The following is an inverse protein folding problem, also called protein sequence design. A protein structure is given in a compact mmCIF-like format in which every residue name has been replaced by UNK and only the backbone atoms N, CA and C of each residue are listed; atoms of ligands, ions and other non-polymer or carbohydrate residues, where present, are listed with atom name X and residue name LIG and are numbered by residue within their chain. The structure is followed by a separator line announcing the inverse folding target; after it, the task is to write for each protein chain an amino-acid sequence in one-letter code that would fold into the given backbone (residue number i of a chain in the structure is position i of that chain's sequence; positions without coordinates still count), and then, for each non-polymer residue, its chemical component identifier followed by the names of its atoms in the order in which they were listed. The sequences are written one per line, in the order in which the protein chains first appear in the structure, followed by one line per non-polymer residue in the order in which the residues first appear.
data_IF_614653582978
#
_entry.id   IF_614653582978
#
_cell.length_a   1.000
_cell.length_b   1.000
_cell.length_c   1.000
_cell.angle_alpha   90.00
_cell.angle_beta   90.00
_cell.angle_gamma   90.00
#
_symmetry.space_group_name_H-M   'P 1'
#
loop_
_entity.id
_entity.type
_entity.pdbx_description
1 polymer ?
#
# COMPACT_ATOMS: atom_id res chain seq x y z
N UNK A 1 13.95 24.43 -9.64
CA UNK A 1 14.25 24.06 -8.74
C UNK A 1 15.74 23.69 -8.51
N UNK A 2 16.47 23.88 -7.47
CA UNK A 2 17.60 23.98 -6.76
C UNK A 2 17.50 22.41 -6.60
N UNK A 3 18.62 21.44 -6.06
CA UNK A 3 18.92 20.59 -5.65
C UNK A 3 18.85 20.39 -4.34
N UNK A 4 18.00 20.15 -3.42
CA UNK A 4 18.05 19.52 -2.28
C UNK A 4 19.61 19.36 -2.00
N UNK A 5 20.56 20.20 -0.86
CA UNK A 5 21.28 19.98 -0.26
C UNK A 5 21.70 18.17 0.20
N UNK A 6 22.37 17.51 -0.62
CA UNK A 6 22.59 16.01 0.16
C UNK A 6 23.61 15.95 1.59
N UNK A 7 22.82 16.11 2.48
CA UNK A 7 23.58 15.75 3.47
C UNK A 7 24.17 14.33 3.62
N UNK A 8 25.48 14.31 2.67
CA UNK A 8 26.45 13.53 2.94
C UNK A 8 26.70 13.55 4.46
N UNK A 9 27.40 12.24 5.10
CA UNK A 9 28.17 12.12 6.06
C UNK A 9 29.10 13.30 6.48
N UNK A 10 29.16 14.19 6.78
CA UNK A 10 29.28 15.30 7.64
C UNK A 10 30.92 14.72 7.21
N UNK A 11 31.73 15.61 6.35
CA UNK A 11 33.37 14.98 6.38
C UNK A 11 33.96 14.91 7.40
N UNK A 12 33.64 16.14 8.60
CA UNK A 12 33.88 16.24 9.98
C UNK A 12 33.65 14.95 10.34
N UNK A 13 32.68 13.90 10.29
CA UNK A 13 32.69 12.93 10.88
C UNK A 13 33.84 11.96 10.45
N UNK A 14 34.24 11.53 8.77
CA UNK A 14 35.29 10.45 8.50
C UNK A 14 35.90 11.25 8.70
N UNK A 15 36.75 12.26 9.32
CA UNK A 15 38.09 13.13 9.75
C UNK A 15 37.93 12.81 10.92
N UNK A 16 36.99 12.94 12.06
CA UNK A 16 37.17 12.07 13.00
C UNK A 16 37.55 10.89 13.36
N UNK A 17 36.75 10.06 12.52
CA UNK A 17 36.98 8.58 12.44
C UNK A 17 38.34 8.07 11.95
N UNK A 18 38.65 8.33 10.82
CA UNK A 18 40.35 8.66 10.40
C UNK A 18 41.31 8.99 11.64
N UNK A 19 41.54 9.95 12.14
CA UNK A 19 41.81 10.56 13.18
C UNK A 19 42.05 9.62 14.32
N UNK A 20 40.51 9.56 15.00
CA UNK A 20 39.95 8.05 15.89
C UNK A 20 40.78 6.75 15.48
N UNK A 21 40.93 6.41 14.64
CA UNK A 21 41.98 5.18 14.21
C UNK A 21 43.15 5.64 14.21
N UNK A 22 43.06 6.27 13.41
CA UNK A 22 45.21 6.41 13.24
C UNK A 22 45.88 6.39 15.39
N UNK A 23 44.99 7.34 16.14
CA UNK A 23 45.51 7.72 17.64
C UNK A 23 45.16 6.20 18.32
N UNK A 24 44.47 5.73 17.78
CA UNK A 24 43.90 4.05 18.49
C UNK A 24 45.25 3.29 18.12
N UNK A 25 45.60 3.02 16.82
CA UNK A 25 47.01 2.31 16.17
C UNK A 25 48.42 2.83 16.95
N UNK A 26 48.56 4.05 16.84
CA UNK A 26 49.23 4.94 17.43
C UNK A 26 49.88 4.74 18.98
N UNK A 27 48.48 4.70 19.99
CA UNK A 27 48.85 4.45 21.57
C UNK A 27 48.68 3.06 21.90
N UNK A 28 48.45 2.20 21.20
CA UNK A 28 47.96 0.79 21.48
C UNK A 28 48.68 -0.04 20.64
N UNK A 29 49.19 0.33 19.47
CA UNK A 29 50.05 -1.08 18.73
C UNK A 29 48.89 -2.00 18.32
N UNK A 30 48.92 -3.11 18.79
CA UNK A 30 48.26 -4.92 18.26
C UNK A 30 46.80 -4.33 18.63
N UNK A 31 46.12 -4.20 20.13
CA UNK A 31 44.95 -3.79 20.22
C UNK A 31 44.28 -2.77 19.78
N UNK A 32 44.93 -1.75 19.08
CA UNK A 32 44.43 -0.59 18.31
C UNK A 32 44.11 -0.91 17.19
N UNK A 33 44.69 -1.91 16.42
CA UNK A 33 44.48 -1.97 14.71
C UNK A 33 43.24 -2.78 14.95
N UNK A 34 42.70 -4.19 16.14
CA UNK A 34 41.87 -4.88 16.08
C UNK A 34 41.01 -3.97 15.73
N UNK A 35 40.73 -3.41 17.11
CA UNK A 35 39.24 -2.31 17.38
C UNK A 35 39.48 -1.06 16.01
N UNK A 36 40.26 -0.85 15.00
CA UNK A 36 40.39 0.22 13.63
C UNK A 36 39.45 -1.02 13.01
N UNK A 37 40.01 -2.32 12.75
CA UNK A 37 39.51 -2.86 11.90
C UNK A 37 37.72 -3.47 11.92
N UNK A 38 37.90 -3.44 13.22
CA UNK A 38 36.11 -3.54 13.92
C UNK A 38 35.10 -2.15 13.52
N UNK A 39 36.10 -1.08 13.48
CA UNK A 39 35.17 -0.09 13.58
C UNK A 39 35.29 0.21 12.37
N UNK A 40 35.86 0.08 11.02
CA UNK A 40 35.10 -0.08 9.47
C UNK A 40 34.53 -1.08 8.92
N UNK A 41 34.67 -2.61 9.74
CA UNK A 41 33.57 -2.71 9.60
C UNK A 41 32.35 -2.65 10.03
N UNK A 42 31.86 -2.13 10.83
CA UNK A 42 30.83 -1.36 11.01
C UNK A 42 30.30 -0.39 10.34
N UNK A 43 31.32 0.36 9.81
CA UNK A 43 30.77 1.65 9.11
C UNK A 43 30.46 1.13 7.69
N UNK A 44 31.73 0.74 7.04
CA UNK A 44 31.22 -0.07 5.94
C UNK A 44 29.90 -0.94 5.94
N UNK A 45 29.49 -2.04 6.96
CA UNK A 45 28.21 -2.53 6.82
C UNK A 45 27.42 -1.30 7.06
N UNK A 46 26.88 -0.34 7.83
CA UNK A 46 26.37 0.61 8.32
C UNK A 46 25.85 1.31 6.89
N UNK A 47 27.21 1.96 5.91
CA UNK A 47 26.83 2.61 4.56
C UNK A 47 27.00 1.86 3.56
N UNK A 48 26.63 0.46 3.59
CA UNK A 48 25.64 -0.30 2.84
C UNK A 48 24.32 -0.92 2.93
N UNK A 49 24.32 -0.44 4.12
CA UNK A 49 22.54 -0.61 4.78
C UNK A 49 21.91 0.55 5.15
N UNK A 50 22.28 1.62 4.78
CA UNK A 50 21.19 3.07 5.05
C UNK A 50 21.11 3.17 3.66
N UNK A 51 20.07 3.24 3.07
CA UNK A 51 19.74 3.66 1.51
C UNK A 51 19.74 4.96 1.32
N UNK A 52 20.45 5.55 1.96
CA UNK A 52 20.72 7.28 1.46
C UNK A 52 19.26 7.97 2.08
N UNK A 53 18.70 9.35 1.22
CA UNK A 53 17.68 10.12 1.26
C UNK A 53 16.72 9.33 -0.14
N UNK A 54 17.18 9.33 -0.66
CA UNK A 54 16.66 8.21 -2.16
C UNK A 54 15.64 7.37 -1.76
N UNK A 55 16.45 6.04 -0.78
CA UNK A 55 15.98 5.25 -0.72
C UNK A 55 14.84 5.04 0.51
N UNK A 56 15.07 6.15 1.75
CA UNK A 56 14.06 6.30 2.69
C UNK A 56 12.93 6.89 2.03
N UNK A 57 12.71 7.85 0.86
CA UNK A 57 11.98 7.83 0.36
C UNK A 57 10.72 7.49 -0.51
N UNK A 58 11.54 5.86 -1.70
CA UNK A 58 10.99 5.03 -2.09
C UNK A 58 10.19 3.84 -1.20
N UNK A 59 10.90 3.74 0.18
CA UNK A 59 10.48 3.20 1.17
C UNK A 59 9.00 3.87 2.10
N UNK A 60 9.09 5.06 2.09
CA UNK A 60 7.83 5.96 2.37
C UNK A 60 7.09 5.63 1.45
N UNK A 61 6.87 5.98 0.11
CA UNK A 61 6.07 5.71 -1.02
C UNK A 61 5.39 4.48 -0.97
N UNK A 62 6.32 3.29 -0.89
CA UNK A 62 6.36 1.95 -0.97
C UNK A 62 4.70 1.62 0.10
N UNK A 63 5.35 2.61 1.47
CA UNK A 63 4.38 2.25 2.54
C UNK A 63 3.21 3.10 2.05
N UNK A 64 3.26 4.25 1.62
CA UNK A 64 2.06 4.96 1.23
C UNK A 64 1.05 3.69 -0.26
N UNK A 65 1.92 3.46 -0.74
CA UNK A 65 1.09 2.39 -2.10
C UNK A 65 0.31 1.29 -1.39
N UNK A 66 1.01 0.75 -0.15
CA UNK A 66 0.45 -0.60 0.56
C UNK A 66 -0.55 -0.03 1.36
N UNK A 67 -1.15 1.59 2.15
CA UNK A 67 -1.64 1.43 2.76
C UNK A 67 -3.21 2.02 1.77
N UNK A 68 -2.83 2.96 0.58
CA UNK A 68 -3.78 2.87 -0.38
C UNK A 68 -4.71 1.79 -1.31
N UNK A 69 -3.85 0.63 -1.03
CA UNK A 69 -3.83 -1.05 -1.57
C UNK A 69 -4.92 -1.84 -0.49
N UNK A 70 -4.69 -0.52 0.72
CA UNK A 70 -5.39 -1.81 1.60
C UNK A 70 -6.82 -1.19 1.77
N UNK A 71 -7.13 0.22 1.22
CA UNK A 71 -8.51 0.66 1.20
C UNK A 71 -9.45 -0.27 0.23
N UNK A 72 -8.78 -0.79 -0.79
CA UNK A 72 -9.02 -1.64 -2.29
C UNK A 72 -9.52 -2.97 -1.33
N UNK A 73 -9.10 -3.21 -0.31
CA UNK A 73 -8.53 -5.00 0.35
C UNK A 73 -9.96 -4.48 1.12
N UNK A 74 -10.47 -3.79 1.92
CA UNK A 74 -11.25 -3.52 2.87
C UNK A 74 -12.64 -3.53 2.18
N UNK A 75 -13.25 -2.62 1.08
CA UNK A 75 -13.90 -2.53 0.27
C UNK A 75 -14.52 -3.85 -0.14
N UNK A 76 -13.76 -4.67 -0.75
CA UNK A 76 -13.25 -6.15 -1.33
C UNK A 76 -14.02 -6.97 0.26
N UNK A 77 -13.34 -6.87 0.95
CA UNK A 77 -13.82 -7.97 1.84
C UNK A 77 -14.89 -7.11 2.67
N UNK A 78 -15.59 -6.06 2.87
CA UNK A 78 -16.95 -5.75 3.31
C UNK A 78 -17.78 -6.13 2.40
N UNK A 79 -17.72 -6.51 0.83
CA UNK A 79 -18.32 -7.12 0.08
C UNK A 79 -18.25 -8.49 -0.21
N UNK A 80 -17.20 -9.38 -0.22
CA UNK A 80 -17.13 -10.78 0.49
C UNK A 80 -18.05 -10.70 1.70
N UNK A 81 -17.98 -10.14 2.68
CA UNK A 81 -18.73 -10.57 4.37
C UNK A 81 -20.19 -9.83 3.88
N UNK A 82 -20.43 -9.34 3.02
CA UNK A 82 -22.03 -9.20 2.43
C UNK A 82 -22.38 -10.26 1.97
N UNK A 83 -21.51 -10.77 0.72
CA UNK A 83 -22.05 -12.24 0.06
C UNK A 83 -21.82 -13.67 1.29
N UNK A 84 -21.25 -13.76 2.33
CA UNK A 84 -20.83 -15.00 2.87
C UNK A 84 -21.11 -14.79 4.13
N UNK A 85 -21.50 -13.90 4.56
CA UNK A 85 -21.63 -13.99 6.42
C UNK A 85 -23.10 -14.87 6.71
N UNK A 86 -22.73 -15.21 7.52
CA UNK A 86 -23.94 -16.07 8.40
C UNK A 86 -24.67 -15.43 9.63
N UNK A 87 -24.08 -13.78 9.45
CA UNK A 87 -24.96 -12.86 10.66
C UNK A 87 -26.14 -13.04 10.13
N UNK A 88 -26.95 -12.77 11.06
CA UNK A 88 -28.58 -12.70 10.82
C UNK A 88 -28.59 -11.06 10.43
N UNK A 89 -28.55 -9.93 10.66
CA UNK A 89 -28.43 -8.98 9.54
C UNK A 89 -28.11 -8.99 8.37
N UNK A 90 -27.21 -9.72 8.63
CA UNK A 90 -26.34 -9.78 7.12
C UNK A 90 -26.96 -10.87 6.11
N UNK A 91 -27.53 -11.45 6.26
CA UNK A 91 -28.86 -12.60 5.94
C UNK A 91 -30.11 -11.90 5.81
N UNK A 92 -30.73 -11.05 6.56
CA UNK A 92 -31.78 -10.41 6.46
C UNK A 92 -31.41 -9.03 5.19
N UNK A 93 -30.45 -8.79 5.16
CA UNK A 93 -29.67 -7.33 4.49
C UNK A 93 -29.78 -7.93 2.81
N UNK A 94 -28.84 -9.37 2.58
CA UNK A 94 -28.73 -9.91 1.18
C UNK A 94 -29.85 -10.37 0.76
N UNK A 95 -31.33 -10.57 1.58
CA UNK A 95 -32.29 -11.61 1.23
C UNK A 95 -33.80 -10.78 1.33
N UNK A 96 -33.53 -9.68 2.25
CA UNK A 96 -34.97 -8.38 2.07
C UNK A 96 -34.45 -6.82 1.82
N UNK A 97 -33.26 -6.68 1.84
CA UNK A 97 -33.19 -5.30 1.51
C UNK A 97 -32.43 -5.07 0.40
N UNK A 98 -31.32 -5.91 0.04
CA UNK A 98 -30.28 -5.84 -1.31
C UNK A 98 -29.97 -7.34 -1.91
N UNK A 99 -31.42 -7.33 -2.32
CA UNK A 99 -30.86 -9.06 -3.51
C UNK A 99 -30.04 -8.95 -4.68
N UNK A 100 -30.50 -7.89 -5.10
CA UNK A 100 -29.84 -7.76 -6.60
C UNK A 100 -28.54 -7.44 -6.31
N UNK A 101 -28.12 -7.02 -5.06
CA UNK A 101 -26.42 -7.10 -5.26
C UNK A 101 -25.53 -8.17 -4.72
N UNK A 102 -26.04 -9.23 -4.71
CA UNK A 102 -25.36 -10.23 -4.57
C UNK A 102 -25.89 -11.48 -5.56
N UNK A 103 -26.73 -10.86 -6.55
CA UNK A 103 -26.86 -11.11 -7.88
C UNK A 103 -26.13 -11.13 -9.16
N UNK A 104 -24.90 -11.62 -9.58
CA UNK A 104 -23.69 -11.29 -10.63
C UNK A 104 -24.64 -11.04 -11.98
N UNK A 105 -26.13 -11.51 -12.36
CA UNK A 105 -26.83 -11.63 -13.52
C UNK A 105 -27.86 -10.23 -13.65
N UNK A 106 -27.24 -9.26 -12.45
CA UNK A 106 -28.99 -8.31 -12.50
C UNK A 106 -27.97 -7.29 -13.89
N UNK A 107 -29.54 -6.68 -14.33
CA UNK A 107 -29.52 -6.06 -15.10
C UNK A 107 -29.18 -4.32 -14.78
N UNK A 108 -28.99 -4.36 -13.60
CA UNK A 108 -29.05 -3.03 -13.36
C UNK A 108 -27.86 -2.04 -13.06
N UNK A 109 -27.42 -1.26 -14.32
CA UNK A 109 -25.48 -0.82 -14.79
C UNK A 109 -24.87 -0.34 -13.38
N UNK A 110 -25.63 0.17 -12.27
CA UNK A 110 -24.43 0.51 -11.32
C UNK A 110 -24.09 -0.62 -10.24
N UNK A 111 -24.84 -1.65 -10.50
CA UNK A 111 -24.38 -3.02 -9.64
C UNK A 111 -23.21 -4.04 -10.50
N UNK A 112 -23.66 -4.00 -12.15
CA UNK A 112 -22.64 -4.19 -12.65
C UNK A 112 -21.73 -3.61 -13.17
N UNK A 113 -21.13 -2.46 -13.00
CA UNK A 113 -20.05 -1.49 -12.58
C UNK A 113 -19.48 -2.16 -11.35
N UNK A 114 -20.04 -2.41 -10.39
CA UNK A 114 -19.27 -2.33 -9.04
C UNK A 114 -18.94 -3.87 -8.98
N UNK A 115 -19.43 -4.71 -9.96
CA UNK A 115 -18.97 -6.37 -9.87
C UNK A 115 -17.39 -6.08 -10.91
N UNK A 116 -18.06 -5.79 -11.92
CA UNK A 116 -16.49 -5.51 -12.88
C UNK A 116 -15.34 -4.71 -12.11
N UNK A 117 -15.71 -4.08 -11.30
CA UNK A 117 -14.88 -2.98 -10.42
C UNK A 117 -14.09 -3.67 -9.56
N UNK A 118 -14.82 -4.43 -8.74
CA UNK A 118 -14.10 -5.60 -7.91
C UNK A 118 -13.30 -6.71 -8.67
N UNK A 119 -13.35 -7.63 -9.50
CA UNK A 119 -12.72 -8.18 -10.54
C UNK A 119 -11.11 -7.31 -11.24
N UNK A 120 -11.49 -6.22 -11.94
CA UNK A 120 -10.51 -5.56 -12.00
C UNK A 120 -9.48 -5.29 -10.84
N UNK A 121 -9.95 -4.99 -9.61
CA UNK A 121 -9.15 -4.41 -8.22
C UNK A 121 -8.62 -5.78 -7.53
N UNK A 122 -9.21 -7.01 -7.85
CA UNK A 122 -8.05 -8.14 -7.35
C UNK A 122 -7.23 -8.43 -8.02
N UNK A 123 -7.20 -8.44 -9.49
CA UNK A 123 -6.13 -8.31 -10.16
C UNK A 123 -5.19 -7.78 -10.21
N UNK A 124 -5.58 -6.37 -9.90
CA UNK A 124 -4.50 -5.60 -9.55
C UNK A 124 -3.89 -5.54 -8.33
N UNK A 125 -4.48 -5.64 -7.17
CA UNK A 125 -3.94 -6.13 -5.93
C UNK A 125 -2.90 -7.50 -6.09
N UNK A 126 -3.37 -8.50 -6.88
CA UNK A 126 -2.28 -9.76 -7.06
C UNK A 126 -0.89 -9.10 -7.78
N UNK A 127 -0.68 -8.10 -8.08
CA UNK A 127 0.19 -7.46 -9.29
C UNK A 127 0.78 -6.49 -8.25
N UNK A 128 0.17 -5.93 -7.43
CA UNK A 128 1.02 -4.81 -6.77
C UNK A 128 2.39 -4.96 -6.10
N UNK A 129 1.96 -6.50 -5.49
CA UNK A 129 3.27 -6.66 -4.11
C UNK A 129 4.44 -7.11 -5.39
N UNK A 130 4.12 -8.18 -6.63
CA UNK A 130 5.18 -8.02 -7.46
C UNK A 130 5.97 -6.59 -7.82
N UNK A 131 4.91 -5.77 -8.63
CA UNK A 131 5.37 -4.54 -8.78
C UNK A 131 6.33 -4.00 -7.72
N UNK A 132 6.13 -4.16 -6.52
CA UNK A 132 6.62 -3.31 -5.89
C UNK A 132 7.46 -4.08 -4.97
N UNK A 133 7.83 -5.01 -5.45
CA UNK A 133 9.46 -5.98 -5.66
C UNK A 133 10.48 -5.83 -6.34
N UNK A 134 10.13 -5.07 -7.30
CA UNK A 134 10.67 -4.63 -8.35
C UNK A 134 12.25 -3.67 -8.38
N UNK A 135 13.51 -4.41 -7.98
CA UNK A 135 14.63 -3.68 -7.56
C UNK A 135 14.63 -2.19 -8.80
N UNK A 136 14.70 -2.04 -9.99
CA UNK A 136 14.85 -0.96 -10.79
C UNK A 136 13.42 -0.38 -10.54
N UNK A 137 12.53 0.01 -9.91
CA UNK A 137 11.39 0.62 -9.59
C UNK A 137 11.94 2.37 -8.86
N UNK A 138 11.36 3.61 -9.84
CA UNK A 138 11.82 4.59 -9.36
C UNK A 138 10.98 5.35 -8.32
N UNK A 139 11.57 6.49 -7.52
CA UNK A 139 10.79 7.24 -6.68
C UNK A 139 9.57 7.58 -7.50
N UNK A 140 9.71 8.06 -9.26
CA UNK A 140 8.56 8.54 -10.02
C UNK A 140 8.13 7.19 -10.51
N UNK A 141 8.07 6.07 -10.35
CA UNK A 141 7.26 5.23 -11.01
C UNK A 141 6.53 4.52 -9.64
N UNK A 142 7.05 4.85 -8.21
CA UNK A 142 6.17 4.62 -7.33
C UNK A 142 5.29 6.08 -7.03
N UNK A 143 5.68 6.79 -7.09
CA UNK A 143 4.65 7.91 -7.68
C UNK A 143 3.48 7.78 -8.38
N UNK A 144 3.85 7.42 -9.44
CA UNK A 144 2.91 7.20 -10.27
C UNK A 144 2.28 5.58 -9.98
N UNK A 145 2.25 5.01 -9.24
CA UNK A 145 1.65 3.50 -8.81
C UNK A 145 0.70 4.33 -7.89
N UNK A 146 1.36 5.01 -6.58
CA UNK A 146 0.65 5.72 -5.76
C UNK A 146 -1.02 6.40 -6.40
N UNK A 147 -0.74 7.40 -7.27
CA UNK A 147 -1.65 7.88 -7.76
C UNK A 147 -2.76 7.06 -8.40
N UNK A 148 -2.46 5.58 -9.58
CA UNK A 148 -3.68 5.00 -10.01
C UNK A 148 -4.06 4.61 -8.97
N UNK A 149 -3.19 4.12 -7.40
CA UNK A 149 -3.99 3.10 -6.32
C UNK A 149 -4.52 4.00 -5.58
N UNK A 150 -4.43 4.90 -5.18
CA UNK A 150 -5.50 6.26 -4.88
C UNK A 150 -6.67 6.26 -5.13
N UNK A 151 -6.32 6.52 -6.72
CA UNK A 151 -7.94 7.04 -7.88
C UNK A 151 -8.65 5.14 -8.05
N UNK A 152 -8.05 4.36 -7.90
CA UNK A 152 -8.67 2.71 -8.06
C UNK A 152 -9.39 2.71 -6.82
N UNK A 153 -9.00 2.69 -5.15
CA UNK A 153 -9.51 2.73 -4.27
C UNK A 153 -10.60 3.79 -4.36
N UNK A 154 -10.42 5.23 -4.59
CA UNK A 154 -11.85 5.98 -4.27
C UNK A 154 -13.14 5.31 -5.61
N UNK A 155 -12.44 5.30 -6.57
CA UNK A 155 -13.54 4.35 -7.54
C UNK A 155 -14.35 3.36 -7.22
N UNK A 156 -13.06 2.60 -7.03
CA UNK A 156 -14.08 1.16 -6.16
C UNK A 156 -15.21 1.88 -5.14
N UNK A 157 -14.76 2.46 -3.78
CA UNK A 157 -15.93 2.84 -2.72
C UNK A 157 -16.74 3.65 -3.27
N UNK A 158 -16.46 5.06 -4.17
CA UNK A 158 -18.10 5.24 -4.76
C UNK A 158 -18.71 4.26 -5.42
N UNK A 159 -17.98 3.45 -6.36
CA UNK A 159 -19.40 2.20 -6.69
C UNK A 159 -19.60 1.29 -6.19
N UNK A 160 -19.35 1.11 -4.82
CA UNK A 160 -19.86 0.28 -3.74
C UNK A 160 -20.81 1.02 -3.16
N UNK A 161 -20.84 1.85 -2.96
CA UNK A 161 -21.71 2.97 -2.52
C UNK A 161 -23.34 2.88 -3.62
N UNK A 162 -22.84 3.23 -4.63
CA UNK A 162 -23.93 3.74 -5.33
C UNK A 162 -24.42 2.28 -6.13
N UNK A 163 -23.79 1.03 -5.91
CA UNK A 163 -24.47 -0.48 -5.83
C UNK A 163 -25.26 -0.69 -4.94
N UNK A 164 -25.21 -0.67 -3.41
CA UNK A 164 -25.67 -0.55 -2.04
C UNK A 164 -27.02 0.37 -2.44
N UNK A 165 -26.94 1.65 -2.90
CA UNK A 165 -28.20 2.17 -2.81
C UNK A 165 -29.02 1.97 -3.92
N UNK A 166 -28.62 1.37 -5.47
CA UNK A 166 -29.11 0.94 -6.46
C UNK A 166 -30.12 -0.36 -5.77
N UNK A 167 -29.09 -1.71 -5.20
CA UNK A 167 -29.96 -2.85 -4.65
C UNK A 167 -30.67 -2.07 -3.51
N UNK A 168 -30.70 -1.21 -2.85
CA UNK A 168 -31.88 -1.09 -1.78
C UNK A 168 -33.50 -0.25 -2.79
N UNK A 169 -32.96 0.37 -3.65
CA UNK A 169 -34.05 1.05 -4.78
C UNK A 169 -34.68 -0.13 -5.19
N UNK A 170 -34.13 -1.19 -5.97
CA UNK A 170 -34.75 -2.54 -6.20
C UNK A 170 -35.22 -3.10 -5.23
N UNK A 171 -34.71 -3.50 -4.02
CA UNK A 171 -35.44 -4.19 -2.41
C UNK A 171 -36.63 -3.64 -2.61
N UNK A 172 -36.88 -1.76 -2.16
CA UNK A 172 -37.95 -1.71 -2.00
C UNK A 172 -39.22 -1.66 -3.07
N UNK A 173 -38.51 -1.72 -4.62
CA UNK A 173 -39.44 -1.72 -5.54
C UNK A 173 -40.06 -3.18 -5.86
N UNK A 174 -39.93 -4.31 -5.31
CA UNK A 174 -39.96 -5.62 -5.29
C UNK A 174 -40.97 -5.75 -4.55
N UNK A 175 -40.57 -5.23 -3.21
CA UNK A 175 -42.10 -5.30 -1.90
C UNK A 175 -43.46 -4.51 -1.98
N UNK A 176 -42.90 -3.60 -3.15
CA UNK A 176 -44.15 -2.98 -3.23
C UNK A 176 -44.94 -2.73 -4.67
N UNK A 177 -44.71 -3.82 -5.15
CA UNK A 177 -45.50 -4.37 -6.13
C UNK A 177 -46.00 -5.99 -5.69
N UNK A 178 -46.29 -5.98 -4.77
CA UNK A 178 -46.59 -7.22 -4.05
C UNK A 178 -48.43 -6.86 -2.95
N UNK A 179 -48.86 -5.94 -2.78
CA UNK A 179 -49.52 -4.45 -1.95
C UNK A 179 -50.74 -4.70 -2.94
N UNK A 180 -51.28 -4.92 -4.63
CA UNK A 180 -52.29 -4.28 -5.48
C UNK A 180 -53.11 -5.14 -5.79
#
# INVERSE_FOLDING_TARGET
MPPAPQRGVPRLYLIGLAAGCVLLVWLMKLPGLLLAGMLLTVVFVATRRDPGAAGREAAALTNSVRLSAEDIRDVLEAFEKFRTSQDADALADRTFNRPALADPDTSDPEIQRFHYQCHGARRFLNRIEARLADPDMTVRDLERLLAVTDRRAVELEESWLTARRAARRIGRRGRGLDRD
#
